data_IF_567595236081
#
_entry.id   IF_567595236081
#
_cell.length_a   1.000
_cell.length_b   1.000
_cell.length_c   1.000
_cell.angle_alpha   90.00
_cell.angle_beta   90.00
_cell.angle_gamma   90.00
#
_symmetry.space_group_name_H-M   'P 1'
#
loop_
_entity.id
_entity.type
_entity.pdbx_description
1 polymer ?
#
# COMPACT_ATOMS: atom_id res chain seq x y z
N UNK A 1 5.17 -24.56 2.18
CA UNK A 1 4.69 -24.38 2.23
C UNK A 1 4.37 -23.50 1.95
N UNK A 2 4.63 -23.30 2.15
CA UNK A 2 4.21 -21.74 2.55
C UNK A 2 3.64 -21.18 1.84
N UNK A 3 3.00 -21.45 1.45
CA UNK A 3 2.59 -20.77 0.61
C UNK A 3 2.15 -20.21 1.14
N UNK A 4 2.08 -19.41 1.78
CA UNK A 4 1.39 -18.71 1.65
C UNK A 4 0.64 -17.66 1.02
N UNK A 5 -0.41 -17.25 0.87
CA UNK A 5 -0.71 -16.42 0.28
C UNK A 5 -0.48 -14.90 0.56
N UNK A 6 0.06 -14.63 1.21
CA UNK A 6 0.47 -13.35 1.86
C UNK A 6 1.82 -13.35 1.42
N UNK A 7 2.62 -12.35 0.96
CA UNK A 7 3.16 -12.47 0.31
C UNK A 7 3.49 -10.75 1.10
N UNK A 8 5.00 -10.85 2.25
CA UNK A 8 5.18 -10.03 2.95
C UNK A 8 6.13 -9.15 2.04
N UNK A 9 6.52 -9.04 1.00
CA UNK A 9 6.75 -8.02 0.30
C UNK A 9 5.62 -7.10 -0.26
N UNK A 10 4.45 -7.81 -0.39
CA UNK A 10 3.14 -6.96 -0.89
C UNK A 10 2.82 -6.37 0.33
N UNK A 11 2.73 -6.26 1.26
CA UNK A 11 2.25 -5.94 2.12
C UNK A 11 3.56 -4.42 2.57
N UNK A 12 4.68 -4.68 2.82
CA UNK A 12 6.09 -4.04 2.98
C UNK A 12 5.52 -2.80 1.60
N UNK A 13 5.45 -3.42 0.40
CA UNK A 13 5.56 -2.30 -0.48
C UNK A 13 4.22 -1.19 -0.34
N UNK A 14 3.12 -2.17 0.26
CA UNK A 14 1.89 -0.58 0.64
C UNK A 14 2.90 -0.04 1.61
N UNK A 15 2.84 -0.34 2.69
CA UNK A 15 3.36 0.65 3.38
C UNK A 15 3.98 1.62 3.09
N UNK A 16 4.83 0.98 2.32
CA UNK A 16 6.22 2.20 1.80
C UNK A 16 5.30 3.13 0.83
N UNK A 17 4.91 2.95 0.34
CA UNK A 17 3.90 3.93 -1.28
C UNK A 17 2.77 4.43 0.07
N UNK A 18 2.43 4.24 1.36
CA UNK A 18 1.82 5.20 1.61
C UNK A 18 2.69 5.91 2.36
N UNK A 19 3.60 5.88 2.83
CA UNK A 19 4.90 6.34 3.43
C UNK A 19 5.05 7.56 2.48
N UNK A 20 5.39 6.86 1.08
CA UNK A 20 5.85 8.44 0.10
C UNK A 20 4.98 9.42 0.04
N UNK A 21 3.11 8.85 -0.09
CA UNK A 21 3.15 9.60 -0.24
C UNK A 21 2.47 10.76 0.96
N UNK A 22 2.48 10.35 2.04
CA UNK A 22 2.41 10.92 3.34
C UNK A 22 3.31 11.89 2.84
N UNK A 23 4.76 11.42 2.89
CA UNK A 23 5.89 12.02 2.71
C UNK A 23 5.28 13.61 1.53
N UNK A 24 4.73 13.23 0.97
CA UNK A 24 4.31 13.86 -0.15
C UNK A 24 3.38 15.22 0.18
N UNK A 25 3.03 15.25 0.96
CA UNK A 25 2.27 16.05 1.76
C UNK A 25 0.28 15.52 2.07
N UNK A 26 0.31 13.87 1.45
CA UNK A 26 -1.26 13.66 1.81
C UNK A 26 -1.21 13.22 3.37
N UNK A 27 -2.79 13.13 3.39
CA UNK A 27 -2.29 12.72 4.93
C UNK A 27 -2.81 10.97 4.87
N UNK A 28 -2.47 10.46 6.00
CA UNK A 28 -2.43 8.53 5.84
C UNK A 28 -3.78 8.13 5.44
N UNK A 29 -4.86 8.80 5.92
CA UNK A 29 -6.08 8.21 5.01
C UNK A 29 -6.11 8.47 3.51
N UNK A 30 -5.53 10.24 2.93
CA UNK A 30 -5.59 9.85 1.37
C UNK A 30 -4.45 8.56 0.84
N UNK A 31 -3.56 8.53 1.60
CA UNK A 31 -2.72 7.69 1.08
C UNK A 31 -3.04 6.24 1.09
N UNK A 32 -3.86 6.23 2.30
CA UNK A 32 -4.22 4.87 2.12
C UNK A 32 -5.52 4.25 0.94
N UNK A 33 -6.20 5.34 0.95
CA UNK A 33 -7.09 5.52 -0.16
C UNK A 33 -6.89 5.59 -1.55
N UNK A 34 -5.56 5.98 -2.17
CA UNK A 34 -4.97 6.14 -3.02
C UNK A 34 -4.59 4.68 -3.81
N UNK A 35 -3.98 4.07 -2.20
CA UNK A 35 -3.00 2.93 -2.25
C UNK A 35 -3.99 1.94 -2.83
N UNK A 36 -5.76 1.87 -2.38
CA UNK A 36 -6.54 0.77 -2.38
C UNK A 36 -7.18 0.91 -3.70
N UNK A 37 -7.64 2.68 -4.21
CA UNK A 37 -8.06 2.59 -5.31
C UNK A 37 -6.88 1.74 -6.34
N UNK A 38 -5.63 1.70 -6.30
CA UNK A 38 -4.85 1.74 -7.52
C UNK A 38 -4.87 0.10 -7.84
N UNK A 39 -5.14 -0.60 -6.23
CA UNK A 39 -5.20 -1.97 -6.60
C UNK A 39 -6.73 -2.62 -6.76
N UNK A 40 -7.74 -1.73 -6.44
CA UNK A 40 -9.07 -2.49 -7.31
C UNK A 40 -9.08 -1.78 -8.77
N UNK A 41 -8.60 -0.97 -9.04
CA UNK A 41 -8.70 -0.46 -10.47
C UNK A 41 -7.65 -1.93 -11.31
N UNK A 42 -7.03 -2.36 -10.60
CA UNK A 42 -6.57 -3.59 -11.68
C UNK A 42 -6.70 -4.74 -11.69
#
# INVERSE_FOLDING_TARGET
>A
MASKKHRPEEALAKLRQVDVLVSQGQTVAEAIRAVGVTEVTD
#
